data_IF_878289521374
#
_entry.id   IF_878289521374
#
_cell.length_a   1.000
_cell.length_b   1.000
_cell.length_c   1.000
_cell.angle_alpha   90.00
_cell.angle_beta   90.00
_cell.angle_gamma   90.00
#
_symmetry.space_group_name_H-M   'P 1'
#
loop_
_entity.id
_entity.type
_entity.pdbx_description
1 polymer ?
#
# COMPACT_ATOMS: atom_id res chain seq x y z
N UNK A 1 -20.82 -30.54 38.06
CA UNK A 1 -19.41 -31.15 38.18
C UNK A 1 -19.10 -30.13 36.29
N UNK A 2 -18.29 -29.66 36.34
CA UNK A 2 -17.99 -28.68 35.05
C UNK A 2 -16.48 -28.85 35.68
N UNK A 3 -15.52 -28.76 34.31
CA UNK A 3 -14.13 -29.01 33.83
C UNK A 3 -13.55 -27.72 33.78
N UNK A 4 -12.71 -27.17 34.43
CA UNK A 4 -12.06 -26.06 34.25
C UNK A 4 -10.33 -26.95 33.28
N UNK A 5 -10.32 -26.51 32.12
CA UNK A 5 -9.15 -26.40 30.94
C UNK A 5 -8.46 -25.24 31.06
N UNK A 6 -7.98 -25.31 32.07
CA UNK A 6 -6.86 -23.98 32.03
C UNK A 6 -5.69 -24.12 30.97
N UNK A 7 -5.72 -23.09 30.08
CA UNK A 7 -4.96 -23.16 29.08
C UNK A 7 -3.69 -21.76 29.26
N UNK A 8 -2.70 -22.35 29.53
CA UNK A 8 -1.60 -21.30 29.81
C UNK A 8 -0.70 -21.07 28.21
N UNK A 9 -1.26 -19.70 27.91
CA UNK A 9 -0.86 -18.72 26.96
C UNK A 9 0.44 -18.41 27.37
N UNK A 10 1.58 -18.33 27.21
CA UNK A 10 3.07 -17.77 27.40
C UNK A 10 2.99 -17.18 26.20
N UNK A 11 2.66 -15.87 26.95
CA UNK A 11 2.65 -14.68 25.29
C UNK A 11 4.01 -14.24 25.19
N UNK A 12 4.35 -14.12 23.96
CA UNK A 12 5.66 -13.30 23.80
C UNK A 12 5.67 -12.10 24.22
N UNK A 13 7.05 -11.58 25.05
CA UNK A 13 7.52 -10.41 25.12
C UNK A 13 7.17 -9.19 24.08
N UNK A 14 7.01 -9.62 22.79
CA UNK A 14 6.99 -8.70 21.48
C UNK A 14 5.90 -8.28 20.92
N UNK A 15 5.02 -9.08 21.43
CA UNK A 15 3.18 -8.46 21.56
C UNK A 15 3.13 -7.86 22.07
N UNK A 16 3.82 -7.67 23.58
CA UNK A 16 3.08 -6.92 24.41
C UNK A 16 3.72 -5.38 24.52
N UNK A 17 4.45 -4.89 23.48
CA UNK A 17 4.85 -4.10 24.08
C UNK A 17 4.56 -3.06 22.08
N UNK A 18 4.78 -3.64 21.00
CA UNK A 18 4.38 -3.12 19.81
C UNK A 18 2.96 -3.08 19.06
N UNK A 19 1.98 -3.68 19.93
CA UNK A 19 0.73 -3.39 19.31
C UNK A 19 0.13 -4.76 18.11
N UNK A 20 -0.81 -5.17 17.60
CA UNK A 20 -0.87 -5.91 17.31
C UNK A 20 -1.39 -5.03 15.57
N UNK A 21 -1.04 -5.04 14.92
CA UNK A 21 -1.48 -4.66 13.33
C UNK A 21 -2.64 -5.37 12.86
N UNK A 22 -3.59 -4.03 13.13
CA UNK A 22 -5.21 -3.52 12.32
C UNK A 22 -4.79 -4.56 10.92
N UNK A 23 -5.43 -5.82 10.57
CA UNK A 23 -6.11 -5.89 9.41
C UNK A 23 -6.72 -4.79 8.62
N UNK A 24 -6.76 -4.03 8.14
CA UNK A 24 -7.64 -3.84 6.79
C UNK A 24 -7.74 -4.52 5.66
N UNK A 25 -9.16 -4.51 5.63
CA UNK A 25 -9.38 -6.07 4.12
C UNK A 25 -9.88 -5.03 3.82
N UNK A 26 -9.58 -3.96 2.55
CA UNK A 26 -10.83 -3.95 1.41
C UNK A 26 -11.66 -5.20 0.83
N UNK A 27 -12.76 -5.58 1.32
CA UNK A 27 -13.79 -5.60 0.63
C UNK A 27 -14.27 -4.92 -0.98
N UNK A 28 -13.51 -5.34 -2.44
CA UNK A 28 -13.85 -5.42 -3.34
C UNK A 28 -13.86 -6.66 -4.04
N UNK A 29 -14.95 -7.38 -4.42
CA UNK A 29 -15.05 -8.29 -5.38
C UNK A 29 -15.49 -8.04 -6.77
N UNK A 30 -14.81 -8.35 -7.48
CA UNK A 30 -15.09 -8.38 -8.97
C UNK A 30 -14.51 -9.28 -9.78
N UNK A 31 -15.49 -10.19 -10.78
CA UNK A 31 -15.01 -11.52 -11.19
C UNK A 31 -14.05 -11.71 -11.94
N UNK A 32 -13.75 -12.70 -11.92
CA UNK A 32 -12.70 -13.78 -12.47
C UNK A 32 -12.47 -13.56 -14.24
N UNK A 33 -11.00 -14.15 -14.18
CA UNK A 33 -10.52 -14.73 -15.39
C UNK A 33 -9.54 -16.00 -14.65
N UNK A 34 -10.14 -17.29 -15.14
CA UNK A 34 -9.48 -18.58 -15.29
C UNK A 34 -8.58 -18.66 -16.49
N UNK A 35 -7.21 -18.71 -16.03
CA UNK A 35 -6.25 -19.31 -16.83
C UNK A 35 -5.74 -20.46 -16.36
N UNK A 36 -6.30 -21.56 -17.14
CA UNK A 36 -5.24 -22.77 -16.98
C UNK A 36 -4.40 -23.30 -17.86
N UNK A 37 -3.46 -23.50 -17.63
CA UNK A 37 -1.96 -24.54 -17.71
C UNK A 37 -0.58 -25.17 -16.90
N UNK A 38 -1.01 -25.89 -16.19
CA UNK A 38 -0.34 -27.47 -17.17
C UNK A 38 0.96 -27.43 -17.16
N UNK A 39 1.60 -28.96 -17.16
CA UNK A 39 2.65 -29.25 -16.87
C UNK A 39 3.22 -29.19 -15.74
N UNK A 40 3.95 -30.62 -15.12
CA UNK A 40 4.55 -31.83 -15.44
C UNK A 40 4.65 -32.58 -14.44
N UNK A 41 4.50 -33.92 -14.09
CA UNK A 41 5.09 -34.98 -14.59
C UNK A 41 5.09 -36.21 -14.14
N UNK A 42 4.46 -37.87 -14.46
CA UNK A 42 4.69 -38.46 -13.61
C UNK A 42 5.94 -39.06 -13.61
N UNK A 43 5.92 -40.26 -12.77
CA UNK A 43 6.60 -41.85 -12.70
C UNK A 43 8.05 -42.10 -11.97
N UNK A 44 7.28 -42.98 -11.04
CA UNK A 44 7.84 -44.30 -10.61
C UNK A 44 9.08 -44.72 -10.58
N UNK A 45 10.08 -45.02 -9.77
CA UNK A 45 11.05 -46.29 -9.89
C UNK A 45 10.96 -46.25 -8.34
N UNK A 46 11.45 -48.14 -8.28
CA UNK A 46 11.57 -48.88 -6.89
C UNK A 46 13.32 -49.01 -6.72
N UNK A 47 13.50 -50.08 -6.13
CA UNK A 47 14.84 -50.54 -5.60
C UNK A 47 16.00 -49.83 -4.33
N UNK A 48 16.64 -50.39 -3.68
CA UNK A 48 16.67 -51.38 -2.89
C UNK A 48 17.14 -51.58 -2.10
N UNK A 49 17.12 -52.42 -0.44
CA UNK A 49 17.81 -53.11 0.06
C UNK A 49 18.82 -53.00 1.01
N UNK A 50 19.47 -53.34 2.03
CA UNK A 50 18.93 -54.35 2.55
C UNK A 50 19.78 -54.22 4.65
N UNK A 51 19.27 -54.85 5.41
CA UNK A 51 18.91 -55.94 6.22
C UNK A 51 18.54 -55.11 7.53
N UNK A 52 18.06 -56.32 8.33
CA UNK A 52 17.54 -57.69 8.30
C UNK A 52 17.55 -58.14 9.46
N UNK A 53 16.57 -58.73 11.00
CA UNK A 53 16.62 -59.10 11.58
C UNK A 53 14.99 -59.61 11.90
N UNK A 54 14.94 -61.11 11.90
CA UNK A 54 13.64 -61.45 12.07
C UNK A 54 13.50 -62.32 13.78
N UNK A 55 12.36 -62.19 14.26
CA UNK A 55 11.91 -63.30 15.29
C UNK A 55 11.94 -63.95 15.10
N UNK A 56 11.85 -65.07 16.20
CA UNK A 56 10.99 -66.06 16.76
C UNK A 56 11.83 -67.15 18.51
N UNK A 57 9.88 -66.88 18.77
CA UNK A 57 9.53 -67.86 19.20
C UNK A 57 10.77 -69.47 19.64
N UNK A 58 10.59 -69.77 20.75
CA UNK A 58 9.78 -71.07 21.30
C UNK A 58 11.04 -72.30 21.35
N UNK A 59 11.42 -73.26 22.20
CA UNK A 59 12.01 -74.46 22.39
C UNK A 59 11.96 -74.94 24.37
N UNK A 60 11.43 -76.02 24.10
CA UNK A 60 11.20 -76.94 25.06
C UNK A 60 12.41 -78.23 25.35
N UNK A 61 12.40 -78.21 26.78
CA UNK A 61 12.73 -79.63 27.19
C UNK A 61 14.04 -80.24 27.22
N UNK A 62 15.24 -80.99 27.58
CA UNK A 62 14.77 -81.98 29.16
C UNK A 62 16.19 -82.46 29.42
N UNK A 63 16.29 -83.28 30.47
CA UNK A 63 16.69 -84.44 30.95
C UNK A 63 18.20 -84.67 31.38
N UNK A 64 18.57 -85.70 32.60
CA UNK A 64 19.65 -86.84 32.42
C UNK A 64 20.24 -86.54 33.70
N UNK A 65 20.19 -86.97 34.85
CA UNK A 65 20.62 -88.13 35.30
C UNK A 65 22.30 -88.05 35.28
N UNK A 66 23.02 -88.89 36.33
CA UNK A 66 22.73 -89.35 37.32
C UNK A 66 24.02 -90.65 37.63
N UNK A 67 24.44 -90.57 38.90
CA UNK A 67 25.27 -92.01 38.82
C UNK A 67 25.68 -92.01 40.55
N UNK A 68 25.43 -92.58 41.18
CA UNK A 68 26.22 -93.53 42.43
C UNK A 68 27.29 -93.63 42.10
N UNK A 69 28.47 -94.11 43.80
CA UNK A 69 29.24 -94.93 43.58
C UNK A 69 29.30 -95.07 45.42
N UNK A 70 28.71 -96.42 45.84
CA UNK A 70 29.13 -96.81 46.97
C UNK A 70 30.71 -98.06 47.19
N UNK A 71 31.31 -97.83 47.80
CA UNK A 71 32.46 -99.01 47.71
C UNK A 71 32.58 -99.02 49.41
N UNK A 72 31.89 -100.20 50.07
CA UNK A 72 33.21 -100.71 51.28
C UNK A 72 34.33 -101.28 50.87
N UNK A 73 35.16 -101.37 52.04
CA UNK A 73 36.11 -101.84 52.37
C UNK A 73 37.24 -101.81 53.00
N UNK A 74 36.83 -102.82 54.67
CA UNK A 74 37.86 -102.84 55.35
C UNK A 74 39.73 -103.04 55.17
N UNK A 75 40.65 -102.79 55.55
CA UNK A 75 41.24 -103.49 55.54
C UNK A 75 42.59 -103.39 56.70
N UNK A 76 43.27 -104.35 57.47
CA UNK A 76 44.29 -104.30 58.34
C UNK A 76 45.73 -103.84 58.03
N UNK A 77 46.28 -103.47 59.16
CA UNK A 77 47.49 -103.75 59.60
C UNK A 77 48.56 -102.50 58.73
N UNK A 78 48.94 -101.92 59.31
CA UNK A 78 50.59 -101.49 60.15
C UNK A 78 51.80 -101.56 58.86
N UNK A 79 52.31 -99.88 58.61
CA UNK A 79 53.75 -100.14 58.72
C UNK A 79 53.64 -98.83 58.62
N UNK A 80 54.12 -97.92 59.58
CA UNK A 80 53.70 -96.32 60.08
C UNK A 80 55.19 -96.29 60.11
N UNK A 81 56.09 -95.88 59.32
CA UNK A 81 57.18 -95.23 59.49
C UNK A 81 57.83 -95.06 58.42
N UNK A 82 58.16 -95.18 57.47
CA UNK A 82 58.56 -94.07 56.15
C UNK A 82 57.45 -93.84 54.95
N UNK A 83 56.24 -93.63 55.47
CA UNK A 83 55.08 -92.96 54.63
C UNK A 83 54.93 -92.00 55.09
N UNK A 84 55.01 -91.89 56.88
CA UNK A 84 54.89 -90.10 57.37
C UNK A 84 55.43 -89.66 56.84
N UNK A 85 57.25 -89.71 56.83
CA UNK A 85 57.93 -88.32 55.96
C UNK A 85 57.32 -88.18 54.69
N UNK A 86 57.33 -89.04 53.49
CA UNK A 86 57.08 -88.66 52.58
C UNK A 86 55.78 -88.04 52.47
N UNK A 87 54.66 -88.65 53.60
CA UNK A 87 53.34 -87.85 53.41
C UNK A 87 53.29 -86.62 54.68
N UNK A 88 54.35 -86.38 55.08
CA UNK A 88 54.28 -84.87 55.90
C UNK A 88 54.87 -83.98 54.66
N UNK A 89 55.82 -84.59 54.03
CA UNK A 89 56.30 -83.89 52.62
C UNK A 89 55.55 -83.31 52.21
N UNK A 90 54.32 -84.13 51.08
CA UNK A 90 53.53 -84.09 50.10
C UNK A 90 51.93 -83.10 50.93
N UNK A 91 52.06 -82.94 52.19
CA UNK A 91 50.96 -82.69 52.88
C UNK A 91 51.45 -80.77 52.98
N UNK A 92 52.55 -80.95 53.41
CA UNK A 92 53.35 -79.69 53.42
C UNK A 92 53.58 -78.74 52.07
N UNK A 93 53.67 -79.71 50.76
CA UNK A 93 53.92 -78.78 49.84
C UNK A 93 52.10 -78.66 49.12
N UNK A 94 51.08 -79.49 49.32
CA UNK A 94 49.93 -79.40 49.13
C UNK A 94 49.44 -77.71 50.03
N UNK A 95 49.37 -78.14 50.72
CA UNK A 95 49.17 -77.21 51.89
C UNK A 95 49.99 -75.29 51.60
N UNK A 96 51.24 -75.31 51.08
CA UNK A 96 51.99 -74.42 50.08
C UNK A 96 51.44 -73.79 49.02
N UNK A 97 50.99 -74.97 48.10
CA UNK A 97 50.18 -74.81 46.96
C UNK A 97 48.71 -74.26 46.88
N UNK A 98 47.99 -75.09 48.02
CA UNK A 98 46.91 -74.80 48.46
C UNK A 98 46.51 -73.10 48.31
N UNK A 99 47.72 -72.13 50.20
CA UNK A 99 48.60 -70.96 50.16
C UNK A 99 48.44 -70.06 48.51
N UNK A 100 48.92 -70.70 47.45
CA UNK A 100 49.20 -69.75 46.81
C UNK A 100 48.09 -69.55 45.92
N UNK A 101 47.27 -70.97 45.84
CA UNK A 101 45.95 -70.65 44.92
C UNK A 101 45.16 -69.93 45.81
N UNK A 102 45.09 -69.85 46.81
CA UNK A 102 43.99 -69.02 47.82
C UNK A 102 44.55 -67.82 47.42
N UNK A 103 45.99 -67.45 47.35
CA UNK A 103 46.36 -66.33 47.58
C UNK A 103 45.95 -65.43 45.65
N UNK A 104 46.22 -66.37 44.25
CA UNK A 104 45.64 -66.10 42.95
C UNK A 104 44.39 -66.21 43.41
N UNK A 105 43.60 -67.15 44.17
CA UNK A 105 41.40 -66.70 44.32
C UNK A 105 41.78 -65.11 44.65
N UNK A 106 42.45 -65.04 45.98
CA UNK A 106 41.96 -63.92 46.69
C UNK A 106 42.60 -62.14 46.07
N UNK A 107 43.50 -62.56 44.96
CA UNK A 107 43.54 -61.37 43.70
C UNK A 107 43.12 -61.47 42.95
N UNK A 108 42.33 -62.81 42.43
CA UNK A 108 41.47 -62.78 41.01
C UNK A 108 39.92 -62.37 41.87
N UNK A 109 39.76 -62.15 42.85
CA UNK A 109 38.65 -62.24 43.83
C UNK A 109 38.59 -60.18 43.44
N UNK A 110 39.26 -59.86 44.12
CA UNK A 110 39.97 -58.39 43.92
C UNK A 110 39.63 -58.04 42.57
N UNK A 111 40.55 -58.37 41.36
CA UNK A 111 40.22 -58.18 40.08
C UNK A 111 38.78 -58.00 39.69
N UNK A 112 38.25 -59.34 40.10
CA UNK A 112 36.60 -59.69 39.66
C UNK A 112 35.85 -58.67 40.31
N UNK A 113 36.02 -57.73 41.54
CA UNK A 113 35.29 -56.73 42.22
C UNK A 113 35.87 -55.44 41.36
N UNK A 114 37.12 -55.05 41.42
CA UNK A 114 37.46 -53.89 40.21
C UNK A 114 36.68 -53.40 38.93
N UNK A 115 36.77 -55.19 38.52
CA UNK A 115 35.73 -54.81 36.89
C UNK A 115 34.49 -54.60 37.17
N UNK A 116 33.84 -55.10 38.73
CA UNK A 116 32.18 -55.15 38.71
C UNK A 116 32.49 -53.31 39.23
N UNK A 117 33.24 -52.95 39.46
CA UNK A 117 33.56 -51.09 40.32
C UNK A 117 33.27 -50.42 38.84
N UNK A 118 34.15 -51.20 37.79
CA UNK A 118 34.71 -50.11 36.24
C UNK A 118 33.33 -50.52 35.66
N UNK A 119 32.53 -51.70 35.65
CA UNK A 119 31.19 -51.19 34.77
C UNK A 119 29.99 -51.12 35.25
N UNK A 120 30.39 -50.70 36.80
CA UNK A 120 29.48 -49.80 37.22
C UNK A 120 29.51 -48.49 36.58
N UNK A 121 31.29 -47.67 37.38
CA UNK A 121 31.21 -46.84 36.84
C UNK A 121 30.83 -45.95 35.32
N UNK A 122 31.04 -47.30 34.24
CA UNK A 122 30.75 -47.35 33.34
C UNK A 122 29.41 -46.88 32.86
N UNK A 123 28.67 -47.74 33.95
CA UNK A 123 27.25 -47.76 33.50
C UNK A 123 26.75 -46.57 33.98
N UNK A 124 27.15 -45.64 35.02
CA UNK A 124 27.23 -44.45 35.79
C UNK A 124 27.67 -43.18 33.98
N UNK A 125 28.34 -43.61 33.78
CA UNK A 125 28.85 -42.66 32.58
C UNK A 125 28.07 -42.56 31.40
N UNK A 126 27.73 -43.91 30.57
CA UNK A 126 27.00 -44.28 30.06
C UNK A 126 25.79 -43.62 30.46
N UNK A 127 25.07 -43.85 31.22
CA UNK A 127 23.68 -42.75 31.57
C UNK A 127 23.93 -41.56 31.58
N UNK A 128 25.37 -40.80 32.34
CA UNK A 128 25.23 -39.28 32.17
C UNK A 128 25.89 -39.01 30.37
N UNK A 129 25.98 -39.47 29.82
CA UNK A 129 26.23 -39.39 28.34
C UNK A 129 25.06 -39.19 27.78
N UNK A 130 24.25 -40.08 27.92
CA UNK A 130 22.68 -40.27 27.11
C UNK A 130 21.91 -39.05 27.50
N UNK A 131 21.80 -38.55 29.35
CA UNK A 131 21.49 -37.50 29.31
C UNK A 131 21.93 -36.33 29.01
N UNK A 132 23.23 -36.23 28.89
CA UNK A 132 23.64 -35.55 28.11
C UNK A 132 23.05 -34.74 26.75
N UNK A 133 23.37 -35.75 25.82
CA UNK A 133 22.91 -35.91 24.09
C UNK A 133 21.54 -35.33 24.15
N UNK A 134 20.39 -36.32 25.57
CA UNK A 134 19.08 -35.67 25.50
C UNK A 134 18.84 -34.23 25.65
N UNK A 135 19.86 -33.27 26.34
CA UNK A 135 19.52 -31.79 26.40
C UNK A 135 20.12 -31.06 25.18
N UNK A 136 21.37 -32.02 24.53
CA UNK A 136 21.40 -30.90 23.25
C UNK A 136 20.98 -31.43 21.85
N UNK A 137 20.02 -32.47 21.99
CA UNK A 137 18.91 -32.61 21.12
C UNK A 137 17.97 -32.42 21.01
N UNK A 138 17.80 -31.37 21.89
CA UNK A 138 16.84 -30.16 22.17
C UNK A 138 17.04 -29.21 21.85
N UNK A 139 16.84 -28.70 20.50
CA UNK A 139 16.98 -27.46 19.81
C UNK A 139 16.74 -26.12 20.92
N UNK A 140 17.80 -25.20 21.20
CA UNK A 140 17.03 -24.06 22.28
C UNK A 140 16.03 -23.54 21.76
N UNK A 141 15.20 -23.51 22.56
CA UNK A 141 13.81 -22.48 21.94
C UNK A 141 14.12 -20.96 21.91
N UNK A 142 14.88 -20.52 22.24
CA UNK A 142 15.68 -19.30 21.69
C UNK A 142 15.71 -19.63 20.13
N UNK A 143 16.69 -20.51 19.64
CA UNK A 143 16.55 -20.56 18.17
C UNK A 143 15.73 -20.50 17.26
N UNK A 144 14.61 -21.35 17.59
CA UNK A 144 13.28 -20.86 17.64
C UNK A 144 12.73 -19.82 17.20
N UNK A 145 12.86 -19.52 18.45
CA UNK A 145 12.19 -17.66 18.61
C UNK A 145 12.71 -16.75 17.48
N UNK A 146 14.08 -16.89 17.72
CA UNK A 146 14.60 -15.62 16.73
C UNK A 146 14.69 -16.14 15.44
N UNK A 147 14.27 -17.64 15.09
CA UNK A 147 14.20 -18.08 13.39
C UNK A 147 12.63 -17.37 12.83
N UNK A 148 11.91 -17.43 13.92
CA UNK A 148 10.06 -17.09 14.20
C UNK A 148 10.05 -15.64 13.80
N UNK A 149 10.95 -14.88 14.31
CA UNK A 149 10.96 -13.28 13.90
C UNK A 149 11.93 -12.82 12.87
N UNK A 150 12.97 -13.63 12.46
CA UNK A 150 13.57 -13.21 11.14
C UNK A 150 12.47 -13.44 9.93
N UNK A 151 11.58 -14.82 10.35
CA UNK A 151 10.68 -15.02 8.81
C UNK A 151 9.81 -14.20 8.76
N UNK A 152 8.89 -13.87 10.10
CA UNK A 152 7.71 -12.67 10.14
C UNK A 152 8.45 -11.16 9.34
N UNK A 153 9.56 -10.78 10.02
CA UNK A 153 10.25 -9.75 9.55
C UNK A 153 10.69 -9.60 7.73
N UNK A 154 11.33 -10.73 7.55
CA UNK A 154 11.06 -11.24 6.17
C UNK A 154 9.57 -10.73 5.45
N UNK A 155 9.09 -11.41 6.08
CA UNK A 155 7.38 -11.33 5.29
C UNK A 155 7.12 -10.10 5.38
N UNK A 156 7.13 -9.23 5.98
CA UNK A 156 6.80 -7.58 6.20
C UNK A 156 7.35 -7.30 5.35
N UNK A 157 8.93 -7.50 5.00
CA UNK A 157 9.90 -6.63 4.06
C UNK A 157 9.41 -7.03 2.60
N UNK A 158 8.92 -8.35 2.49
CA UNK A 158 8.45 -8.52 1.53
C UNK A 158 6.95 -7.97 1.04
N UNK A 159 6.43 -7.84 2.11
CA UNK A 159 4.91 -7.14 2.00
C UNK A 159 4.84 -5.67 1.99
N UNK A 160 6.24 -5.02 2.50
CA UNK A 160 6.29 -3.12 2.10
C UNK A 160 6.86 -3.48 0.41
N UNK A 161 7.53 -4.26 0.32
CA UNK A 161 8.08 -4.77 -0.61
C UNK A 161 6.84 -4.50 -2.00
N UNK A 162 5.91 -5.52 -2.17
CA UNK A 162 4.74 -5.20 -3.05
C UNK A 162 4.04 -4.43 -2.48
N UNK A 163 3.69 -3.89 -1.65
CA UNK A 163 3.31 -2.40 -1.48
C UNK A 163 3.72 -1.72 -1.97
N UNK A 164 4.99 -1.18 -2.33
CA UNK A 164 5.64 0.03 -2.67
C UNK A 164 5.57 0.02 -4.25
N UNK A 165 5.67 -1.82 -4.82
CA UNK A 165 5.83 -1.89 -6.17
C UNK A 165 3.89 -1.08 -6.66
N UNK A 166 3.50 -1.97 -6.11
CA UNK A 166 1.80 -1.66 -6.78
C UNK A 166 1.51 -0.04 -6.65
N UNK A 167 2.07 0.56 -5.62
CA UNK A 167 2.21 2.11 -5.38
C UNK A 167 2.91 2.71 -6.66
N UNK A 168 3.96 2.22 -7.00
CA UNK A 168 4.89 2.42 -8.04
C UNK A 168 3.82 2.58 -9.25
N UNK A 169 3.51 1.10 -9.38
CA UNK A 169 2.47 1.11 -10.53
C UNK A 169 1.32 1.74 -10.45
N UNK A 170 0.65 2.21 -9.77
CA UNK A 170 -0.88 3.17 -9.99
C UNK A 170 -0.06 4.32 -10.05
N UNK A 171 1.11 5.31 -9.88
CA UNK A 171 1.56 5.89 -10.07
C UNK A 171 2.11 6.53 -11.38
N UNK A 172 2.82 5.45 -11.58
CA UNK A 172 3.13 5.06 -13.46
C UNK A 172 1.73 5.43 -14.44
N UNK A 173 0.92 4.66 -14.01
CA UNK A 173 -1.06 4.58 -14.46
C UNK A 173 -1.26 5.79 -14.53
N UNK A 174 -1.26 6.88 -13.68
CA UNK A 174 -1.56 7.49 -13.33
C UNK A 174 -1.25 8.53 -14.18
N UNK A 175 0.69 8.76 -14.16
CA UNK A 175 1.18 9.73 -14.96
C UNK A 175 1.20 9.35 -16.78
N UNK A 176 1.06 8.22 -16.98
CA UNK A 176 0.16 8.00 -18.26
C UNK A 176 -0.83 8.71 -18.80
N UNK A 177 -1.93 8.88 -17.51
CA UNK A 177 -3.30 9.28 -18.22
C UNK A 177 -2.52 10.87 -17.94
N UNK A 178 -2.00 11.42 -17.04
CA UNK A 178 -1.72 12.51 -17.33
C UNK A 178 -1.08 13.06 -18.15
N UNK A 179 -0.12 12.65 -18.76
CA UNK A 179 1.03 12.72 -19.89
C UNK A 179 -0.02 13.82 -21.27
N UNK A 180 -0.93 12.44 -21.81
CA UNK A 180 -1.37 13.13 -22.99
C UNK A 180 -2.66 14.00 -22.65
N UNK A 181 -3.07 14.67 -20.94
CA UNK A 181 -3.93 15.01 -21.12
C UNK A 181 -3.38 16.55 -20.59
N UNK A 182 -1.76 16.55 -20.33
CA UNK A 182 -1.27 17.94 -20.14
C UNK A 182 -0.58 18.44 -21.74
N UNK A 183 -0.22 17.76 -22.82
CA UNK A 183 0.04 17.88 -23.72
C UNK A 183 -1.66 18.61 -24.73
N UNK A 184 -3.03 17.60 -24.64
CA UNK A 184 -3.88 18.38 -25.03
C UNK A 184 -3.94 19.66 -24.51
N UNK A 185 -3.89 19.63 -23.28
CA UNK A 185 -4.22 21.12 -22.55
C UNK A 185 -3.10 22.27 -23.46
N UNK A 186 -2.10 22.02 -23.79
CA UNK A 186 -0.94 22.49 -24.10
C UNK A 186 -1.71 23.19 -25.84
N UNK A 187 -1.91 22.13 -26.57
CA UNK A 187 -2.62 22.28 -27.60
C UNK A 187 -3.83 23.21 -27.59
N UNK A 188 -4.67 23.18 -26.99
CA UNK A 188 -5.69 23.93 -26.65
C UNK A 188 -5.53 25.16 -26.10
N UNK A 189 -4.55 25.28 -25.37
CA UNK A 189 -4.03 26.68 -25.53
C UNK A 189 -3.22 27.62 -26.78
N UNK A 190 -2.31 26.73 -27.32
CA UNK A 190 -1.51 27.09 -28.69
C UNK A 190 -2.87 27.52 -29.21
N UNK A 191 -3.83 26.50 -29.77
CA UNK A 191 -5.20 26.92 -30.53
C UNK A 191 -5.27 28.22 -30.11
N UNK A 192 -6.07 28.41 -28.85
CA UNK A 192 -6.59 29.66 -28.20
C UNK A 192 -5.90 30.70 -28.54
N UNK A 193 -4.59 30.85 -28.33
CA UNK A 193 -3.87 31.81 -28.47
C UNK A 193 -3.67 31.97 -30.12
N UNK A 194 -3.42 31.27 -30.86
CA UNK A 194 -3.58 31.36 -32.42
C UNK A 194 -5.07 32.64 -32.86
N UNK A 195 -6.22 31.90 -32.25
CA UNK A 195 -7.66 31.99 -32.60
C UNK A 195 -7.42 33.62 -31.88
N UNK A 196 -7.49 33.94 -30.88
CA UNK A 196 -6.88 35.33 -30.58
C UNK A 196 -5.91 35.96 -31.07
N UNK A 197 -5.25 35.87 -31.89
CA UNK A 197 -4.02 36.79 -32.87
C UNK A 197 -5.09 36.90 -34.12
N UNK A 198 -5.59 35.79 -34.61
CA UNK A 198 -5.92 35.80 -35.48
C UNK A 198 -7.28 36.88 -35.80
N UNK A 199 -8.11 36.86 -34.66
CA UNK A 199 -9.25 37.91 -34.22
C UNK A 199 -8.45 39.27 -34.46
N UNK A 200 -7.50 39.28 -33.49
CA UNK A 200 -6.87 40.43 -33.48
C UNK A 200 -6.62 41.28 -34.66
N UNK A 201 -5.96 40.57 -35.56
CA UNK A 201 -5.68 40.72 -37.05
C UNK A 201 -6.72 40.88 -38.20
N UNK A 202 -7.98 40.33 -37.95
CA UNK A 202 -8.95 40.41 -38.54
C UNK A 202 -9.57 42.37 -37.88
N UNK A 203 -9.63 42.29 -36.62
CA UNK A 203 -10.12 43.61 -36.16
C UNK A 203 -8.84 44.81 -36.56
N UNK A 204 -7.85 44.71 -36.46
CA UNK A 204 -7.02 45.47 -36.70
C UNK A 204 -7.48 45.82 -38.43
N UNK A 205 -7.77 44.82 -39.55
CA UNK A 205 -8.09 45.12 -41.11
C UNK A 205 -9.50 45.51 -40.97
N UNK A 206 -10.38 45.34 -40.00
CA UNK A 206 -11.52 45.82 -40.09
C UNK A 206 -11.75 47.64 -39.68
N UNK A 207 -10.72 47.83 -38.85
CA UNK A 207 -10.28 49.44 -38.57
C UNK A 207 -9.74 49.89 -39.19
N UNK A 208 -8.96 49.46 -40.63
CA UNK A 208 -8.26 50.01 -41.70
C UNK A 208 -9.49 49.84 -42.43
N UNK A 209 -10.44 49.34 -42.85
CA UNK A 209 -11.44 49.03 -44.27
C UNK A 209 -12.10 50.41 -43.21
N UNK A 210 -12.42 50.66 -42.18
CA UNK A 210 -13.57 51.54 -41.73
C UNK A 210 -12.82 52.96 -42.22
N UNK A 211 -11.57 52.57 -41.84
CA UNK A 211 -10.51 53.82 -41.99
C UNK A 211 -10.59 54.50 -43.33
N UNK A 212 -10.39 53.41 -44.51
CA UNK A 212 -10.64 53.28 -45.70
C UNK A 212 -11.75 54.06 -46.00
N UNK A 213 -12.92 53.65 -46.42
CA UNK A 213 -14.35 53.93 -46.20
C UNK A 213 -14.56 55.18 -45.49
N UNK A 214 -14.03 55.48 -44.87
CA UNK A 214 -14.32 57.07 -44.18
C UNK A 214 -13.46 57.92 -45.26
N UNK A 215 -12.46 57.79 -45.56
CA UNK A 215 -11.69 58.49 -46.57
C UNK A 215 -12.10 58.70 -47.81
N UNK A 216 -13.20 57.76 -48.34
CA UNK A 216 -13.80 57.25 -50.07
C UNK A 216 -14.81 58.51 -49.48
N UNK A 217 -15.92 58.01 -48.73
CA UNK A 217 -17.09 59.15 -48.27
C UNK A 217 -16.56 60.89 -47.98
N UNK A 218 -15.38 61.05 -47.87
CA UNK A 218 -14.48 62.31 -47.64
C UNK A 218 -14.38 62.99 -49.09
N UNK A 219 -13.73 62.11 -49.86
CA UNK A 219 -13.61 62.02 -51.55
C UNK A 219 -15.31 62.47 -51.91
N UNK A 220 -15.92 61.62 -52.08
CA UNK A 220 -17.36 61.66 -52.17
C UNK A 220 -18.00 63.05 -51.99
N UNK A 221 -17.85 63.57 -50.61
CA UNK A 221 -18.46 65.10 -50.13
C UNK A 221 -17.32 65.76 -50.71
N UNK A 222 -16.26 66.04 -51.32
CA UNK A 222 -15.58 67.25 -51.92
C UNK A 222 -16.18 66.78 -53.50
N UNK A 223 -16.62 65.90 -54.35
CA UNK A 223 -16.78 65.62 -55.34
C UNK A 223 -17.99 66.34 -55.65
N UNK A 224 -18.96 65.98 -54.56
CA UNK A 224 -20.15 66.47 -54.46
C UNK A 224 -20.40 68.24 -54.37
N UNK A 225 -19.17 68.88 -53.27
CA UNK A 225 -19.17 70.28 -53.17
C UNK A 225 -18.40 70.89 -54.69
N UNK A 226 -17.41 70.11 -55.38
CA UNK A 226 -17.16 70.73 -57.09
C UNK A 226 -18.42 70.56 -57.67
N UNK A 227 -18.80 69.47 -57.60
CA UNK A 227 -20.29 69.53 -58.58
C UNK A 227 -21.39 70.67 -58.09
N UNK A 228 -21.83 71.02 -56.88
CA UNK A 228 -22.27 71.89 -56.49
C UNK A 228 -21.57 73.37 -56.97
N UNK A 229 -20.27 73.49 -57.16
CA UNK A 229 -19.41 74.85 -57.01
C UNK A 229 -19.94 74.99 -58.73
N UNK A 230 -19.50 73.84 -59.93
CA UNK A 230 -19.77 73.48 -61.33
C UNK A 230 -21.16 74.11 -61.93
N UNK A 231 -22.33 73.85 -60.51
CA UNK A 231 -23.89 74.29 -60.87
C UNK A 231 -23.79 75.63 -60.73
N UNK A 232 -23.39 76.19 -59.32
CA UNK A 232 -23.52 77.49 -59.39
C UNK A 232 -22.88 78.70 -60.35
N UNK A 233 -21.75 78.13 -60.89
CA UNK A 233 -20.82 78.48 -62.38
C UNK A 233 -21.58 78.60 -63.45
N UNK A 234 -22.38 77.35 -63.36
CA UNK A 234 -23.54 77.28 -64.70
C UNK A 234 -24.46 78.14 -64.75
N UNK A 235 -25.31 78.25 -63.63
CA UNK A 235 -26.22 79.10 -62.88
C UNK A 235 -25.86 80.59 -63.47
N UNK A 236 -25.07 81.03 -62.55
CA UNK A 236 -24.30 82.62 -63.19
C UNK A 236 -23.98 82.99 -64.91
N UNK A 237 -23.17 82.01 -65.35
CA UNK A 237 -23.46 82.32 -66.56
C UNK A 237 -24.70 81.98 -67.52
N UNK A 238 -25.53 81.03 -67.35
CA UNK A 238 -26.99 80.94 -67.71
C UNK A 238 -27.60 82.78 -67.67
N UNK A 239 -27.54 83.12 -66.32
CA UNK A 239 -28.17 84.13 -66.03
C UNK A 239 -27.55 86.07 -66.81
N UNK A 240 -26.59 85.64 -66.62
CA UNK A 240 -25.14 86.54 -67.55
C UNK A 240 -25.75 86.44 -68.98
N UNK A 241 -25.64 85.16 -69.96
CA UNK A 241 -26.27 85.02 -71.01
C UNK A 241 -27.28 85.28 -71.29
N UNK A 242 -28.68 85.35 -70.01
CA UNK A 242 -29.96 85.37 -70.39
C UNK A 242 -29.76 87.60 -70.05
N UNK A 243 -29.40 87.38 -69.10
CA UNK A 243 -29.15 89.39 -69.32
C UNK A 243 -28.69 89.98 -71.14
N UNK A 244 -27.83 88.50 -71.31
CA UNK A 244 -27.25 89.15 -72.77
C UNK A 244 -28.67 89.15 -73.75
N UNK A 245 -29.26 87.80 -73.50
CA UNK A 245 -30.19 87.37 -74.56
C UNK A 245 -31.31 88.28 -74.41
N UNK A 246 -31.70 88.85 -73.29
CA UNK A 246 -32.84 90.11 -72.70
C UNK A 246 -32.48 91.34 -73.26
N UNK A 247 -31.69 91.27 -73.64
CA UNK A 247 -31.00 92.56 -74.80
C UNK A 247 -31.06 92.45 -76.62
N UNK A 248 -31.25 91.07 -76.62
CA UNK A 248 -31.32 90.38 -77.90
C UNK A 248 -32.29 89.18 -77.89
N UNK A 249 -33.59 89.59 -78.38
CA UNK A 249 -34.49 88.81 -79.74
C UNK A 249 -35.47 89.51 -78.87
N UNK A 250 -36.51 90.42 -80.33
CA UNK A 250 -37.60 90.74 -80.23
C UNK A 250 -38.54 89.67 -80.94
N UNK A 251 -39.49 88.49 -80.61
CA UNK A 251 -40.47 88.24 -81.78
C UNK A 251 -40.27 87.83 -83.23
N UNK A 252 -40.42 85.97 -83.07
CA UNK A 252 -41.68 86.06 -83.99
C UNK A 252 -42.27 84.53 -84.24
N UNK A 253 -43.31 83.97 -83.83
CA UNK A 253 -43.80 82.83 -84.18
C UNK A 253 -44.22 82.84 -85.81
N UNK A 254 -44.23 81.23 -86.11
CA UNK A 254 -44.88 80.66 -87.48
C UNK A 254 -45.61 78.90 -87.21
N UNK A 255 -46.94 79.46 -86.88
CA UNK A 255 -47.23 77.88 -86.71
C UNK A 255 -48.04 77.75 -88.25
N UNK A 256 -47.71 76.07 -88.35
CA UNK A 256 -48.46 75.52 -89.69
C UNK A 256 -49.44 73.86 -89.35
N UNK A 257 -50.28 74.00 -89.42
CA UNK A 257 -51.07 72.83 -89.04
C UNK A 257 -51.34 71.64 -90.37
N UNK A 258 -50.90 70.31 -90.35
CA UNK A 258 -51.56 69.55 -90.60
C UNK A 258 -52.95 68.82 -89.61
N UNK A 259 -53.28 68.04 -90.37
CA UNK A 259 -55.27 68.26 -89.55
C UNK A 259 -54.68 67.11 -88.20
N UNK A 260 -55.19 67.81 -87.19
CA UNK A 260 -55.08 67.86 -85.70
C UNK A 260 -56.44 67.35 -85.51
N UNK A 261 -57.24 66.60 -85.97
CA UNK A 261 -58.37 66.23 -85.69
C UNK A 261 -57.98 64.36 -85.16
N UNK A 262 -57.57 64.10 -86.39
CA UNK A 262 -56.83 62.52 -86.64
C UNK A 262 -56.11 61.74 -85.95
N UNK A 263 -54.94 63.06 -85.66
CA UNK A 263 -53.97 62.76 -84.91
C UNK A 263 -54.12 62.86 -83.40
N UNK A 264 -54.22 63.92 -83.28
CA UNK A 264 -55.04 64.16 -81.72
C UNK A 264 -56.11 62.85 -81.07
N UNK A 265 -56.32 61.96 -81.89
CA UNK A 265 -57.42 60.91 -81.47
C UNK A 265 -56.95 59.72 -81.26
N UNK A 266 -55.65 60.13 -82.22
CA UNK A 266 -54.48 58.86 -82.41
C UNK A 266 -53.93 58.82 -80.93
N UNK A 267 -53.21 60.09 -80.86
CA UNK A 267 -52.39 60.48 -80.03
C UNK A 267 -52.88 60.24 -78.42
N UNK A 268 -54.36 60.76 -78.13
CA UNK A 268 -55.33 60.62 -76.89
C UNK A 268 -55.59 58.97 -76.51
N UNK A 269 -55.63 58.54 -78.14
CA UNK A 269 -55.22 56.95 -77.83
C UNK A 269 -54.34 56.08 -77.06
N UNK A 270 -53.39 56.31 -77.52
CA UNK A 270 -51.88 56.23 -77.17
C UNK A 270 -51.51 56.82 -76.10
N UNK A 271 -52.22 57.92 -75.61
CA UNK A 271 -51.68 58.27 -73.96
C UNK A 271 -52.54 57.83 -73.16
N UNK A 272 -53.54 57.55 -73.44
CA UNK A 272 -54.71 56.57 -72.72
C UNK A 272 -54.25 55.42 -72.14
N UNK A 273 -53.61 54.73 -73.61
CA UNK A 273 -53.04 53.19 -73.25
C UNK A 273 -51.79 53.35 -72.35
N UNK A 274 -50.94 54.65 -72.45
CA UNK A 274 -49.41 54.71 -71.79
C UNK A 274 -49.65 54.88 -70.54
N UNK A 275 -50.88 55.74 -70.33
CA UNK A 275 -51.49 55.91 -68.94
C UNK A 275 -51.98 54.61 -68.06
N UNK A 276 -52.73 53.83 -68.62
CA UNK A 276 -52.90 52.58 -68.00
C UNK A 276 -51.97 51.95 -68.03
N UNK A 277 -50.67 51.90 -68.85
CA UNK A 277 -49.53 51.05 -68.78
C UNK A 277 -48.68 51.58 -67.68
N UNK A 278 -48.45 52.75 -67.35
CA UNK A 278 -47.86 53.53 -66.23
C UNK A 278 -48.58 53.32 -64.73
N UNK A 279 -50.10 53.63 -64.85
CA UNK A 279 -50.73 52.99 -63.80
C UNK A 279 -50.32 51.85 -63.48
N UNK A 280 -50.26 50.56 -64.34
CA UNK A 280 -50.45 49.38 -63.74
C UNK A 280 -49.24 48.70 -63.46
N UNK A 281 -47.89 49.50 -64.10
CA UNK A 281 -46.40 49.69 -63.87
C UNK A 281 -46.11 50.41 -62.23
N UNK A 282 -46.45 51.39 -62.14
CA UNK A 282 -46.73 51.67 -60.86
C UNK A 282 -47.12 50.91 -59.56
N UNK A 283 -48.41 50.10 -60.06
CA UNK A 283 -49.49 49.36 -59.14
C UNK A 283 -48.07 47.84 -58.84
N UNK A 284 -47.62 47.55 -59.97
CA UNK A 284 -46.90 46.24 -59.75
C UNK A 284 -45.60 46.63 -58.76
N UNK A 285 -45.12 47.55 -59.35
CA UNK A 285 -44.02 48.49 -58.38
C UNK A 285 -44.20 48.16 -57.08
N UNK A 286 -45.43 49.02 -56.58
CA UNK A 286 -45.91 49.16 -55.10
C UNK A 286 -45.71 47.97 -54.62
N UNK A 287 -46.56 46.72 -55.49
CA UNK A 287 -46.83 45.43 -54.35
C UNK A 287 -45.74 44.96 -54.53
N UNK A 288 -44.62 44.97 -55.41
CA UNK A 288 -43.42 44.86 -55.39
C UNK A 288 -42.87 44.89 -54.40
N UNK A 289 -42.66 46.55 -54.22
CA UNK A 289 -41.88 46.82 -53.01
C UNK A 289 -42.50 46.42 -51.58
N UNK A 290 -43.75 46.44 -51.21
CA UNK A 290 -44.25 46.21 -50.41
C UNK A 290 -44.69 44.72 -50.34
N UNK A 291 -44.05 43.98 -50.69
CA UNK A 291 -44.07 42.15 -50.55
C UNK A 291 -42.21 42.55 -49.83
N UNK A 292 -41.66 42.95 -51.02
CA UNK A 292 -40.27 43.07 -50.30
C UNK A 292 -39.69 43.62 -49.19
N UNK A 293 -40.75 44.68 -48.87
CA UNK A 293 -40.64 45.38 -47.19
C UNK A 293 -40.82 44.39 -45.88
N UNK A 294 -42.16 43.38 -46.70
CA UNK A 294 -43.16 42.33 -45.88
C UNK A 294 -41.84 41.50 -45.49
N UNK A 295 -41.41 41.07 -46.66
CA UNK A 295 -40.46 39.99 -46.36
C UNK A 295 -39.00 40.50 -45.68
N UNK A 296 -38.59 41.19 -45.57
CA UNK A 296 -37.36 41.80 -45.32
C UNK A 296 -37.87 41.96 -43.62
N UNK A 297 -39.16 42.58 -43.11
CA UNK A 297 -39.66 42.99 -41.87
C UNK A 297 -39.83 40.80 -41.43
N UNK A 298 -40.40 40.29 -42.28
CA UNK A 298 -40.53 38.88 -41.64
C UNK A 298 -39.23 38.40 -41.14
N UNK A 299 -38.19 38.43 -42.14
CA UNK A 299 -37.05 37.38 -42.03
C UNK A 299 -36.19 38.75 -40.60
N UNK A 300 -36.18 39.59 -40.57
CA UNK A 300 -36.06 40.12 -39.38
C UNK A 300 -36.57 39.52 -37.89
N UNK A 301 -37.98 39.82 -38.06
CA UNK A 301 -38.50 39.11 -37.16
C UNK A 301 -37.96 37.85 -37.00
N UNK A 302 -37.56 36.99 -37.45
CA UNK A 302 -37.29 36.02 -37.54
C UNK A 302 -35.80 35.82 -37.01
N UNK A 303 -35.17 36.28 -37.11
CA UNK A 303 -34.02 36.56 -36.51
C UNK A 303 -34.16 37.21 -35.53
N UNK A 304 -34.73 37.90 -34.65
CA UNK A 304 -34.88 38.26 -33.68
C UNK A 304 -35.35 37.22 -32.65
N UNK A 305 -36.27 36.52 -33.21
CA UNK A 305 -36.80 35.32 -32.30
C UNK A 305 -35.61 34.57 -32.01
N UNK A 306 -35.06 33.83 -33.30
CA UNK A 306 -33.98 33.24 -33.09
C UNK A 306 -32.91 33.36 -32.26
N UNK A 307 -32.30 35.12 -32.33
CA UNK A 307 -31.68 35.37 -31.47
C UNK A 307 -31.80 35.49 -30.09
N UNK A 308 -32.95 35.59 -29.76
CA UNK A 308 -33.67 35.66 -28.51
C UNK A 308 -33.66 34.40 -27.78
N UNK A 309 -34.21 32.85 -28.47
CA UNK A 309 -34.14 31.63 -28.52
C UNK A 309 -32.75 31.28 -27.82
N UNK A 310 -31.47 31.73 -28.86
CA UNK A 310 -30.13 31.69 -28.70
C UNK A 310 -29.73 32.08 -27.08
N UNK A 311 -30.52 33.38 -27.01
CA UNK A 311 -29.82 33.84 -25.41
C UNK A 311 -30.90 33.45 -24.11
N UNK A 312 -31.75 32.54 -24.48
CA UNK A 312 -32.33 31.71 -23.30
C UNK A 312 -32.00 30.46 -23.24
N UNK A 313 -31.34 30.06 -24.30
CA UNK A 313 -29.91 28.62 -24.32
C UNK A 313 -29.16 28.69 -23.05
N UNK A 314 -28.41 29.90 -23.78
CA UNK A 314 -27.01 30.16 -23.26
C UNK A 314 -27.57 30.51 -22.07
N UNK A 315 -28.72 31.55 -21.42
CA UNK A 315 -28.93 31.51 -19.92
C UNK A 315 -29.06 30.44 -19.34
N UNK A 316 -29.77 29.30 -19.80
CA UNK A 316 -30.04 28.01 -19.59
C UNK A 316 -28.72 27.27 -18.86
N UNK A 317 -28.01 27.31 -19.97
CA UNK A 317 -26.65 26.68 -19.83
C UNK A 317 -25.48 27.42 -18.79
N UNK A 318 -25.63 28.71 -18.67
CA UNK A 318 -25.19 29.59 -17.67
C UNK A 318 -25.49 28.70 -16.27
N UNK A 319 -26.77 28.95 -16.07
CA UNK A 319 -27.60 28.41 -14.78
C UNK A 319 -27.07 26.77 -14.47
N UNK A 320 -26.94 26.35 -15.20
CA UNK A 320 -27.15 24.62 -15.41
C UNK A 320 -25.48 24.77 -15.18
N UNK A 321 -24.19 24.75 -15.05
CA UNK A 321 -22.99 25.33 -14.99
C UNK A 321 -22.64 25.95 -13.76
N UNK A 322 -23.53 26.82 -13.02
CA UNK A 322 -23.70 27.57 -11.83
C UNK A 322 -23.78 26.87 -10.89
N UNK A 323 -25.25 25.98 -11.25
CA UNK A 323 -25.35 24.95 -10.13
C UNK A 323 -24.78 23.63 -10.15
N UNK A 324 -23.93 23.19 -11.44
CA UNK A 324 -22.57 22.32 -11.27
C UNK A 324 -21.85 22.79 -10.11
N UNK A 325 -21.26 24.19 -10.52
CA UNK A 325 -20.15 24.51 -9.81
C UNK A 325 -20.58 24.64 -8.07
N UNK A 326 -21.86 24.95 -8.06
CA UNK A 326 -22.34 24.89 -6.11
C UNK A 326 -22.55 23.47 -5.88
N UNK A 327 -22.99 22.44 -6.60
CA UNK A 327 -22.77 21.13 -6.07
C UNK A 327 -21.33 20.23 -6.13
N UNK A 328 -20.58 20.85 -6.73
CA UNK A 328 -19.32 20.46 -6.49
C UNK A 328 -18.48 21.12 -5.31
N UNK A 329 -19.19 22.43 -5.28
CA UNK A 329 -18.38 23.23 -3.47
C UNK A 329 -19.03 22.17 -2.73
N UNK A 330 -20.18 22.08 -2.36
CA UNK A 330 -20.91 21.65 -1.16
C UNK A 330 -19.96 19.91 -1.21
N UNK A 331 -19.68 19.45 -2.14
CA UNK A 331 -18.97 17.96 -2.16
C UNK A 331 -17.94 18.34 -1.49
N UNK A 332 -17.05 19.37 -2.47
CA UNK A 332 -15.30 19.33 -1.82
C UNK A 332 -15.60 19.49 -0.05
N UNK A 333 -16.58 21.05 0.48
CA UNK A 333 -16.67 21.27 1.84
C UNK A 333 -17.33 19.83 2.61
N UNK A 334 -17.95 18.81 2.12
CA UNK A 334 -18.34 17.56 3.09
C UNK A 334 -17.20 16.39 2.92
N UNK A 335 -16.49 16.72 1.37
CA UNK A 335 -15.19 15.58 1.54
C UNK A 335 -13.98 16.14 2.99
N UNK A 336 -13.98 17.95 2.66
CA UNK A 336 -12.99 18.67 4.02
C UNK A 336 -13.42 18.07 5.27
N UNK A 337 -15.01 18.29 5.45
CA UNK A 337 -15.33 18.01 6.98
C UNK A 337 -14.94 16.49 6.77
N UNK A 338 -15.20 15.91 6.50
CA UNK A 338 -14.90 13.90 6.93
C UNK A 338 -13.42 13.99 6.99
N UNK A 339 -12.44 14.75 6.02
CA UNK A 339 -10.90 14.66 6.52
C UNK A 339 -10.74 15.10 8.25
N UNK A 340 -11.13 16.26 7.93
CA UNK A 340 -11.23 16.69 9.62
C UNK A 340 -12.21 16.33 10.47
N UNK A 341 -12.77 15.13 10.56
CA UNK A 341 -13.54 13.85 11.36
C UNK A 341 -12.35 13.22 11.61
N UNK A 342 -11.83 12.25 10.47
CA UNK A 342 -10.85 11.52 10.24
C UNK A 342 -9.76 11.58 11.11
N UNK A 343 -9.36 12.61 10.89
CA UNK A 343 -8.21 13.94 11.55
C UNK A 343 -8.09 13.96 13.05
N UNK A 344 -9.16 14.59 13.54
CA UNK A 344 -9.76 14.47 14.79
C UNK A 344 -9.60 12.87 15.62
N UNK A 345 -10.18 12.03 14.70
CA UNK A 345 -10.28 10.71 15.39
C UNK A 345 -9.17 10.08 15.50
N UNK A 346 -8.36 9.90 14.38
CA UNK A 346 -6.81 9.66 15.01
C UNK A 346 -5.92 10.26 15.64
N UNK A 347 -5.82 11.33 16.09
CA UNK A 347 -5.67 12.83 16.60
C UNK A 347 -6.25 12.03 18.02
N UNK A 348 -7.10 11.90 18.21
CA UNK A 348 -7.35 11.39 19.71
C UNK A 348 -6.98 9.90 20.07
N UNK A 349 -6.94 8.86 19.15
CA UNK A 349 -6.27 7.78 18.95
C UNK A 349 -4.75 7.59 19.44
N UNK A 350 -4.42 8.52 19.12
CA UNK A 350 -2.65 9.02 19.12
C UNK A 350 -2.86 9.38 20.76
N UNK A 351 -2.87 10.18 20.74
CA UNK A 351 -3.21 10.92 22.30
C UNK A 351 -3.58 9.56 23.38
N UNK A 352 -4.63 8.75 23.04
CA UNK A 352 -4.86 7.74 24.27
C UNK A 352 -3.71 6.51 24.21
N UNK A 353 -3.13 6.29 22.91
CA UNK A 353 -1.92 5.10 23.04
C UNK A 353 -0.86 6.04 23.80
N UNK A 354 -0.45 7.66 23.50
CA UNK A 354 0.71 8.07 24.16
C UNK A 354 0.01 8.18 25.89
N UNK A 355 -0.98 8.12 26.10
CA UNK A 355 -1.12 8.21 27.66
C UNK A 355 -1.28 6.75 28.15
N UNK A 356 -1.52 5.74 27.42
CA UNK A 356 -1.23 4.12 27.90
C UNK A 356 0.25 4.22 27.68
N UNK A 357 1.00 4.58 27.07
CA UNK A 357 2.54 4.73 27.05
C UNK A 357 3.30 5.23 27.92
N UNK A 358 3.34 6.41 28.39
CA UNK A 358 2.74 7.50 29.71
C UNK A 358 2.71 6.34 31.42
N UNK A 359 1.27 5.79 31.31
CA UNK A 359 1.40 4.61 32.23
C UNK A 359 2.15 3.70 32.27
N UNK A 360 2.42 2.84 31.65
CA UNK A 360 3.07 1.83 31.81
C UNK A 360 4.36 2.16 31.28
N UNK A 361 4.89 2.97 31.23
CA UNK A 361 6.30 3.82 31.77
C UNK A 361 6.74 4.11 33.02
N UNK A 362 5.51 4.62 33.83
CA UNK A 362 5.40 5.47 35.30
C UNK A 362 5.25 3.86 36.41
N UNK A 363 4.46 2.73 35.76
CA UNK A 363 4.48 1.43 36.22
C UNK A 363 5.66 0.92 36.57
N UNK A 364 6.42 0.61 35.51
CA UNK A 364 8.14 0.08 34.59
C UNK A 364 8.99 0.96 35.94
N UNK A 365 8.78 2.30 35.50
CA UNK A 365 9.40 3.07 36.33
C UNK A 365 9.02 2.58 38.45
N UNK A 366 7.86 2.62 38.48
CA UNK A 366 7.87 1.94 40.33
C UNK A 366 8.13 0.87 40.36
N UNK A 367 7.91 -0.16 39.13
CA UNK A 367 8.61 -1.94 39.58
C UNK A 367 10.32 -1.38 39.42
N UNK A 368 10.71 -0.61 38.61
CA UNK A 368 12.46 -0.64 39.16
C UNK A 368 12.97 0.29 40.22
N UNK A 369 12.22 0.87 40.85
CA UNK A 369 12.16 1.94 42.03
C UNK A 369 11.69 0.45 43.16
N UNK A 370 11.32 -0.25 43.07
CA UNK A 370 10.70 -1.54 43.97
C UNK A 370 12.02 -2.28 43.73
N UNK A 371 12.29 -3.10 42.79
CA UNK A 371 13.68 -3.51 42.88
C UNK A 371 15.02 -3.42 43.56
N UNK A 372 14.84 -1.92 42.83
CA UNK A 372 16.52 -1.38 43.98
C UNK A 372 16.14 -1.18 45.32
N UNK A 373 14.84 -0.93 45.77
CA UNK A 373 14.58 -1.03 47.35
C UNK A 373 15.04 -2.30 47.73
N UNK A 374 14.42 -3.31 47.32
CA UNK A 374 14.72 -4.82 47.70
C UNK A 374 15.80 -4.96 47.56
N UNK A 375 16.57 -4.72 46.77
CA UNK A 375 18.28 -5.18 46.51
C UNK A 375 19.28 -4.58 47.73
N UNK A 376 18.51 -2.93 47.92
CA UNK A 376 18.65 -2.56 49.12
C UNK A 376 18.71 -3.12 50.55
N UNK A 377 17.51 -4.09 50.99
CA UNK A 377 16.94 -4.13 51.69
C UNK A 377 18.02 -5.79 52.09
N UNK A 378 18.04 -6.74 50.58
CA UNK A 378 19.02 -7.75 50.80
C UNK A 378 20.33 -7.36 51.31
N UNK A 379 20.96 -6.32 50.98
CA UNK A 379 22.06 -5.91 51.23
C UNK A 379 22.71 -5.75 53.07
N UNK A 380 21.43 -5.35 53.33
CA UNK A 380 21.32 -4.95 54.63
C UNK A 380 20.81 -6.18 55.25
N UNK A 381 20.26 -6.55 54.64
CA UNK A 381 19.95 -8.38 55.67
C UNK A 381 21.57 -9.44 55.27
N UNK A 382 22.30 -9.56 54.12
CA UNK A 382 23.51 -9.85 54.06
C UNK A 382 24.47 -9.06 54.87
N UNK A 383 24.49 -7.95 55.39
CA UNK A 383 25.19 -7.30 56.37
C UNK A 383 24.98 -7.82 57.66
N UNK A 384 23.76 -7.69 58.20
CA UNK A 384 23.13 -8.36 59.61
C UNK A 384 23.92 -10.12 59.54
N UNK A 385 23.96 -10.74 58.41
CA UNK A 385 23.84 -11.98 58.61
C UNK A 385 25.47 -12.04 58.73
N UNK A 386 26.53 -11.31 57.84
CA UNK A 386 28.16 -11.37 58.25
C UNK A 386 28.41 -10.93 59.67
N UNK A 387 27.43 -9.86 60.20
CA UNK A 387 27.87 -9.58 62.02
C UNK A 387 27.30 -10.78 62.31
N UNK A 388 26.74 -11.88 62.61
CA UNK A 388 26.07 -12.64 63.31
C UNK A 388 27.09 -13.53 63.11
N UNK A 389 27.76 -14.02 61.77
CA UNK A 389 28.37 -15.14 61.49
C UNK A 389 29.93 -14.72 62.33
N UNK A 390 29.80 -13.64 62.45
CA UNK A 390 31.26 -13.05 63.45
C UNK A 390 31.10 -13.17 64.63
N UNK A 391 30.09 -12.60 65.30
CA UNK A 391 29.71 -13.33 66.74
C UNK A 391 29.30 -14.78 66.99
N UNK A 392 28.79 -15.30 65.99
CA UNK A 392 28.96 -17.16 66.88
C UNK A 392 30.68 -17.74 66.23
N UNK A 393 30.99 -16.88 65.46
CA UNK A 393 32.90 -17.71 65.02
C UNK A 393 33.01 -17.07 66.70
N UNK A 394 33.02 -15.72 67.00
CA UNK A 394 33.78 -15.09 68.51
C UNK A 394 33.17 -15.80 70.05
N UNK A 395 31.73 -16.28 69.60
CA UNK A 395 31.08 -17.40 70.85
C UNK A 395 31.88 -18.16 70.97
N UNK A 396 31.88 -19.42 69.80
CA UNK A 396 32.61 -20.48 69.76
C UNK A 396 34.23 -20.43 69.85
N UNK A 397 34.68 -19.77 69.73
CA UNK A 397 36.24 -19.51 70.38
C UNK A 397 36.57 -19.37 71.73
N UNK A 398 35.12 -18.56 72.44
CA UNK A 398 35.17 -18.21 74.18
C UNK A 398 34.93 -19.82 74.43
N UNK A 399 34.08 -20.43 73.87
CA UNK A 399 33.76 -21.84 74.25
C UNK A 399 34.91 -22.55 74.55
N UNK A 400 35.09 -22.74 73.41
CA UNK A 400 36.93 -23.55 72.84
C UNK A 400 37.89 -23.16 74.20
N UNK A 401 37.88 -21.84 74.82
CA UNK A 401 38.88 -21.29 75.68
C UNK A 401 38.42 -22.08 76.91
N UNK A 402 36.80 -21.99 77.64
CA UNK A 402 36.63 -22.39 78.91
C UNK A 402 36.71 -23.87 78.48
N UNK A 403 36.51 -24.45 77.46
CA UNK A 403 36.23 -26.04 77.29
C UNK A 403 37.76 -26.59 77.83
N UNK A 404 39.12 -25.77 76.94
CA UNK A 404 40.61 -25.81 77.28
C UNK A 404 41.07 -25.88 79.17
N UNK A 405 40.15 -24.35 79.56
CA UNK A 405 40.03 -24.57 80.79
C UNK A 405 39.83 -25.67 81.65
N UNK A 406 38.89 -25.77 81.28
CA UNK A 406 37.76 -27.13 82.48
C UNK A 406 38.74 -28.88 82.09
N UNK A 407 38.92 -28.70 80.91
CA UNK A 407 40.20 -29.45 80.94
C UNK A 407 41.64 -29.77 81.26
N UNK A 408 41.95 -29.06 81.87
CA UNK A 408 43.32 -28.59 82.25
C UNK A 408 43.12 -28.46 83.37
N UNK A 409 41.67 -28.11 84.59
CA UNK A 409 41.35 -27.86 85.69
C UNK A 409 41.40 -29.44 86.08
N UNK A 410 40.59 -30.76 85.47
CA UNK A 410 40.47 -32.13 85.67
C UNK A 410 41.87 -33.14 85.38
N UNK A 411 42.57 -32.94 84.70
CA UNK A 411 43.88 -33.23 84.78
C UNK A 411 44.80 -32.67 85.89
#
# INVERSE_FOLDING_TARGET
>A
MSSYTSDSAVTSIYRRHFGEALKYRPSYEMPGYRASSAYGGARSASAASTYGAPPRRAGHTRFSAGYSLGASSSIDTVDLSQAESVGSELRQVRRHEKEQLQGLNDRFAGFIERVHELEQQNKVLEAELMILRQKEEKPSNVKRLYEQEIAELRALAEECRGECAGAGGAREQAEAVLAPIRTKHEEERRRREESEAALDEARKAADEEAARRAALEKLGSLLDEIGFLKRVQREEISELQAQIQSAHITVEMGTSQPDLTSALREIRSQYEVLAAKNMQVAEEWFKSKFTALSDTASRNTEAMHVTREELSEFRRHVQHRTLEAEALKDIIESLEKQIQEHDARHQGEIEALQEGIAELETELQSAKNEMSRYLRDYQDLLNVKMALDIEIAAYRKLLEGEESRLVTAKL
#
